data_IF_646665986548
#
_entry.id   IF_646665986548
#
_cell.length_a   1.000
_cell.length_b   1.000
_cell.length_c   1.000
_cell.angle_alpha   90.00
_cell.angle_beta   90.00
_cell.angle_gamma   90.00
#
_symmetry.space_group_name_H-M   'P 1'
#
loop_
_entity.id
_entity.type
_entity.pdbx_description
1 polymer ?
#
# COMPACT_ATOMS: atom_id res chain seq x y z
N UNK A 1 -4.58 1.43 -33.58
CA UNK A 1 -3.85 0.58 -33.65
C UNK A 1 -2.65 0.53 -32.14
N UNK A 2 -2.19 1.60 -32.14
CA UNK A 2 -1.39 2.24 -30.92
C UNK A 2 -2.43 2.17 -29.19
N UNK A 3 -2.68 3.16 -29.88
CA UNK A 3 -4.40 2.85 -28.48
C UNK A 3 -4.88 1.55 -28.20
N UNK A 4 -4.36 0.62 -28.86
CA UNK A 4 -4.89 -0.76 -28.42
C UNK A 4 -4.07 -0.98 -27.47
N UNK A 5 -2.93 -1.20 -28.65
CA UNK A 5 -1.52 -1.66 -27.57
C UNK A 5 -1.25 -1.02 -26.45
N UNK A 6 -1.28 0.11 -26.22
CA UNK A 6 -1.15 0.70 -24.96
C UNK A 6 -2.03 0.54 -24.02
N UNK A 7 -3.70 0.02 -24.80
CA UNK A 7 -4.21 -0.44 -23.43
C UNK A 7 -4.00 -2.24 -23.20
N UNK A 8 -3.77 -2.87 -23.99
CA UNK A 8 -3.32 -3.88 -23.68
C UNK A 8 -2.29 -4.37 -22.80
N UNK A 9 -1.43 -3.54 -23.11
CA UNK A 9 -0.03 -2.99 -21.72
C UNK A 9 -0.67 -2.72 -20.52
N UNK A 10 -1.87 -1.92 -20.15
CA UNK A 10 -2.12 -1.20 -18.90
C UNK A 10 -2.82 -2.85 -18.50
N UNK A 11 -3.72 -3.61 -19.21
CA UNK A 11 -5.02 -4.72 -19.11
C UNK A 11 -3.31 -6.11 -18.57
N UNK A 12 -2.68 -6.06 -18.91
CA UNK A 12 -1.51 -7.31 -18.89
C UNK A 12 -0.82 -6.58 -17.37
N UNK A 13 -0.69 -5.59 -17.11
CA UNK A 13 -0.06 -5.23 -15.61
C UNK A 13 -0.91 -5.40 -14.59
N UNK A 14 -2.37 -4.74 -15.35
CA UNK A 14 -3.56 -5.00 -14.01
C UNK A 14 -3.32 -6.94 -13.63
N UNK A 15 -3.79 -7.21 -14.83
CA UNK A 15 -4.21 -9.09 -14.87
C UNK A 15 -2.52 -9.40 -13.71
N UNK A 16 -1.30 -8.75 -14.77
CA UNK A 16 -0.51 -9.76 -13.74
C UNK A 16 -0.32 -9.27 -12.10
N UNK A 17 -0.71 -8.53 -12.03
CA UNK A 17 -0.40 -7.61 -10.38
C UNK A 17 -1.90 -8.13 -9.34
N UNK A 18 -3.03 -8.48 -10.26
CA UNK A 18 -3.81 -9.69 -10.06
C UNK A 18 -3.37 -10.65 -8.86
N UNK A 19 -2.57 -11.37 -9.81
CA UNK A 19 -1.94 -12.71 -9.06
C UNK A 19 -2.06 -12.82 -7.73
N UNK A 20 -2.10 -13.97 -7.06
CA UNK A 20 -1.83 -14.07 -5.55
C UNK A 20 -0.47 -13.90 -5.46
N UNK A 21 0.32 -14.88 -6.17
CA UNK A 21 1.88 -14.62 -5.86
C UNK A 21 2.46 -13.49 -6.11
N UNK A 22 2.40 -12.81 -6.83
CA UNK A 22 2.86 -11.14 -7.12
C UNK A 22 2.20 -10.09 -6.25
N UNK A 23 1.13 -10.35 -6.16
CA UNK A 23 0.71 -9.44 -4.72
C UNK A 23 1.50 -9.92 -3.01
N UNK A 24 1.57 -11.52 -3.22
CA UNK A 24 2.55 -11.75 -1.85
C UNK A 24 3.73 -10.94 -2.14
N UNK A 25 4.25 -10.82 -2.87
CA UNK A 25 5.78 -10.54 -3.43
C UNK A 25 5.60 -9.52 -2.97
N UNK A 26 4.94 -8.62 -3.25
CA UNK A 26 5.23 -7.08 -3.07
C UNK A 26 4.79 -6.38 -2.24
N UNK A 27 3.74 -7.49 -1.24
CA UNK A 27 3.47 -7.43 -0.19
C UNK A 27 4.34 -7.69 0.88
N UNK A 28 5.21 -8.50 0.77
CA UNK A 28 6.63 -8.23 1.29
C UNK A 28 7.52 -7.30 1.48
N UNK A 29 7.65 -6.71 0.61
CA UNK A 29 8.44 -5.31 0.55
C UNK A 29 7.32 -4.26 1.43
N UNK A 30 6.33 -4.58 2.05
CA UNK A 30 5.36 -3.23 2.52
C UNK A 30 6.25 -2.93 3.75
N UNK A 31 6.98 -3.73 4.65
CA UNK A 31 7.10 -2.86 6.21
C UNK A 31 8.23 -1.92 5.75
N UNK A 32 9.04 -2.12 4.56
CA UNK A 32 10.26 -1.58 4.03
C UNK A 32 9.45 -0.43 3.58
N UNK A 33 8.27 -0.33 3.10
CA UNK A 33 7.59 0.80 2.33
C UNK A 33 6.70 2.04 3.11
N UNK A 34 6.30 1.02 4.42
CA UNK A 34 5.86 2.14 4.93
C UNK A 34 6.56 2.46 5.74
N UNK A 35 7.78 2.26 6.37
CA UNK A 35 8.96 2.61 7.50
C UNK A 35 9.43 3.73 6.12
N UNK A 36 9.80 3.73 4.76
CA UNK A 36 10.30 4.96 4.17
C UNK A 36 8.92 5.94 3.88
N UNK A 37 7.96 5.80 4.16
CA UNK A 37 6.49 6.44 4.09
C UNK A 37 6.53 7.30 5.08
N UNK A 38 6.41 6.51 6.21
CA UNK A 38 5.82 7.09 7.58
C UNK A 38 7.22 7.54 8.30
N UNK A 39 8.30 6.84 8.07
CA UNK A 39 9.37 7.50 8.95
C UNK A 39 9.80 6.59 10.20
N UNK A 40 10.76 6.38 10.62
CA UNK A 40 11.34 5.30 11.75
C UNK A 40 10.73 5.25 12.11
N UNK A 41 10.20 6.38 13.23
CA UNK A 41 9.28 6.36 14.53
C UNK A 41 8.26 6.22 14.19
N UNK A 42 7.26 6.52 13.40
CA UNK A 42 5.98 6.01 13.66
C UNK A 42 6.33 4.53 12.69
N UNK A 43 7.14 3.94 12.10
CA UNK A 43 6.68 2.87 11.82
C UNK A 43 7.07 1.72 12.99
N UNK A 44 7.46 2.63 14.29
CA UNK A 44 8.24 1.49 15.33
C UNK A 44 7.30 1.38 15.99
N UNK A 45 6.44 2.38 15.88
CA UNK A 45 5.21 2.37 16.72
C UNK A 45 3.73 1.80 16.27
N UNK A 46 4.20 1.20 15.06
CA UNK A 46 3.07 0.01 14.23
C UNK A 46 3.75 -1.17 14.55
N UNK A 47 1.89 -1.57 15.54
CA UNK A 47 2.22 -3.05 16.17
C UNK A 47 1.51 -4.18 15.16
N UNK A 48 1.21 -3.48 13.72
CA UNK A 48 0.71 -4.45 13.03
C UNK A 48 0.60 -3.42 11.85
N UNK A 49 0.66 -4.56 10.59
CA UNK A 49 1.01 -4.02 9.34
C UNK A 49 0.25 -5.43 8.39
N UNK A 50 -0.80 -4.84 8.14
CA UNK A 50 -1.66 -6.67 7.33
C UNK A 50 -2.03 -6.16 5.98
N UNK A 51 -2.35 -6.57 5.13
CA UNK A 51 -2.82 -6.17 3.90
C UNK A 51 -3.75 -7.44 3.24
N UNK A 52 -5.26 -7.10 3.52
CA UNK A 52 -5.98 -8.08 3.36
C UNK A 52 -7.10 -7.68 2.68
N UNK A 53 -7.53 -7.90 1.39
CA UNK A 53 -8.33 -7.92 0.37
C UNK A 53 -8.40 -6.45 0.32
N UNK A 54 -7.11 -6.36 0.13
CA UNK A 54 -6.33 -4.63 -0.87
C UNK A 54 -6.29 -3.47 0.56
N UNK A 55 -7.18 -4.22 1.16
CA UNK A 55 -7.47 -3.18 2.55
C UNK A 55 -6.07 -3.19 3.68
N UNK A 56 -4.45 -2.06 3.75
CA UNK A 56 -3.75 -2.26 4.74
C UNK A 56 -4.56 -1.82 5.99
N UNK A 57 -4.81 -2.75 6.59
CA UNK A 57 -4.89 -2.60 8.47
C UNK A 57 -3.32 -2.58 9.35
N UNK A 58 -3.51 -1.30 9.70
CA UNK A 58 -2.01 -0.40 10.65
C UNK A 58 -2.74 -0.68 12.19
N UNK A 59 -1.68 -0.79 12.93
CA UNK A 59 -2.18 -0.27 14.34
C UNK A 59 -0.99 -0.20 15.00
N UNK A 60 -1.00 1.44 15.16
CA UNK A 60 -0.33 2.12 15.74
C UNK A 60 -0.85 2.48 17.46
N UNK A 61 0.77 2.45 17.98
CA UNK A 61 0.33 2.45 19.62
C UNK A 61 0.39 4.27 20.31
N UNK A 62 0.51 4.75 19.17
CA UNK A 62 0.28 6.14 19.73
C UNK A 62 -0.95 6.87 19.40
N UNK A 63 -1.22 7.55 19.86
CA UNK A 63 -2.79 7.86 20.08
C UNK A 63 -2.77 9.24 19.21
N UNK A 64 -1.61 9.98 19.29
CA UNK A 64 -1.69 11.45 18.35
C UNK A 64 -1.05 10.81 16.89
N UNK A 65 -0.06 10.17 16.69
CA UNK A 65 0.17 9.47 15.36
C UNK A 65 -0.66 9.00 14.77
N UNK A 66 -1.43 7.57 15.25
CA UNK A 66 -2.84 7.51 15.27
C UNK A 66 -3.95 8.46 14.29
N UNK A 67 -4.30 9.68 14.85
CA UNK A 67 -4.96 10.67 14.64
C UNK A 67 -4.10 11.27 13.19
N UNK A 68 -2.67 11.75 13.31
CA UNK A 68 -2.22 11.88 12.00
C UNK A 68 -2.14 11.31 11.19
N UNK A 69 -2.17 10.09 11.01
CA UNK A 69 -2.18 8.53 9.69
C UNK A 69 -3.38 8.73 9.36
N UNK A 70 -4.54 8.79 10.34
CA UNK A 70 -5.59 8.59 10.17
C UNK A 70 -6.03 9.82 8.86
N UNK A 71 -5.72 10.38 8.93
CA UNK A 71 -5.97 12.40 8.41
C UNK A 71 -5.71 11.77 7.16
N UNK A 72 -4.61 11.27 7.18
CA UNK A 72 -3.32 11.19 5.80
C UNK A 72 -3.89 9.78 5.12
N UNK A 73 -4.92 9.37 5.71
CA UNK A 73 -5.02 7.56 5.00
C UNK A 73 -5.45 7.64 3.43
N UNK A 74 -5.47 8.57 3.10
CA UNK A 74 -5.43 8.60 1.66
C UNK A 74 -4.44 8.81 0.56
N UNK A 75 -3.48 9.15 1.06
CA UNK A 75 -1.99 10.04 0.73
C UNK A 75 -1.27 8.87 1.02
N UNK A 76 -1.49 8.39 1.68
CA UNK A 76 -0.79 7.20 2.64
C UNK A 76 -1.29 6.16 1.39
N UNK A 77 -2.20 5.61 1.24
CA UNK A 77 -2.68 4.61 0.10
C UNK A 77 -2.22 4.62 -1.26
N UNK A 78 -2.20 6.83 -2.02
CA UNK A 78 -2.05 6.58 -2.98
C UNK A 78 -0.31 6.34 -3.22
N UNK A 79 0.58 6.99 -2.16
CA UNK A 79 2.01 6.76 -1.87
C UNK A 79 2.55 5.42 -2.03
N UNK A 80 2.19 4.64 -1.25
CA UNK A 80 2.19 2.86 -1.22
C UNK A 80 2.14 2.19 -2.50
N UNK A 81 0.82 2.84 -3.12
CA UNK A 81 0.83 2.56 -4.68
C UNK A 81 2.23 2.76 -5.54
N UNK A 82 2.34 4.19 -5.11
CA UNK A 82 3.39 4.83 -6.16
C UNK A 82 4.32 3.93 -5.87
N UNK A 83 4.41 3.99 -4.42
CA UNK A 83 6.20 3.28 -4.37
C UNK A 83 6.07 1.58 -4.95
N UNK A 84 4.77 1.12 -4.72
CA UNK A 84 4.50 -0.34 -5.09
C UNK A 84 4.48 -0.36 -6.60
N UNK A 85 4.04 0.38 -7.15
CA UNK A 85 4.34 0.23 -8.54
C UNK A 85 3.01 -0.56 -9.22
N UNK A 86 1.95 -0.79 -8.27
CA UNK A 86 0.80 -1.25 -8.53
C UNK A 86 -0.09 -0.64 -7.70
N UNK A 87 -1.47 -0.96 -7.87
CA UNK A 87 -2.48 -0.43 -7.51
C UNK A 87 -2.83 -1.95 -6.32
N UNK A 88 -1.86 -1.75 -5.59
CA UNK A 88 -1.53 -2.66 -4.19
C UNK A 88 -2.76 -2.22 -2.98
N UNK A 89 -2.76 -1.24 -2.82
CA UNK A 89 -3.84 -0.92 -1.34
C UNK A 89 -5.15 -0.10 -1.72
N UNK A 90 -6.50 -0.31 -1.69
CA UNK A 90 -7.78 0.46 -2.00
C UNK A 90 -8.28 1.45 -0.91
N UNK A 91 -7.57 0.79 0.09
CA UNK A 91 -7.93 1.96 1.36
C UNK A 91 -6.93 1.37 2.80
N UNK A 92 -6.81 1.96 3.58
CA UNK A 92 -6.04 2.16 4.94
C UNK A 92 -7.01 2.63 5.92
N UNK A 93 -6.73 1.48 6.92
CA UNK A 93 -7.81 1.88 8.08
C UNK A 93 -6.70 1.87 9.34
N UNK A 94 -6.52 2.72 9.80
CA UNK A 94 -6.01 3.17 11.16
C UNK A 94 -6.57 2.35 12.42
N UNK A 95 -5.63 1.90 13.07
CA UNK A 95 -6.10 1.72 14.55
C UNK A 95 -5.97 2.25 15.69
#
# INVERSE_FOLDING_TARGET
MRRTKTMLMGDLLEEFFKRPYVAAKVAEGLPDTWRAIVGDRAADLTTELRLENHILHVRIQSSVLRSELFYQREALCEEINRRSGIRLVHAVIVR
#
